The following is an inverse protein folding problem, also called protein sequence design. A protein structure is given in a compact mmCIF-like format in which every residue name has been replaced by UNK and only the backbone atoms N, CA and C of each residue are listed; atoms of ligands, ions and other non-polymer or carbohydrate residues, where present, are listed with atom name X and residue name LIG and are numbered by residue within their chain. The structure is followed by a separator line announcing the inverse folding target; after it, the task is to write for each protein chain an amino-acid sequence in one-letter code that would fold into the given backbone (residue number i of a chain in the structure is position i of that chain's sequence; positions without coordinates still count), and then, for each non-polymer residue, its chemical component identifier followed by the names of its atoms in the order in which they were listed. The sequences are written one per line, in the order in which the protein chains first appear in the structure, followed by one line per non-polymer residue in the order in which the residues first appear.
data_IF_882862940616
#
_entry.id   IF_882862940616
#
_cell.length_a   1.000
_cell.length_b   1.000
_cell.length_c   1.000
_cell.angle_alpha   90.00
_cell.angle_beta   90.00
_cell.angle_gamma   90.00
#
_symmetry.space_group_name_H-M   'P 1'
#
loop_
_entity.id
_entity.type
_entity.pdbx_description
1 polymer ?
#
# COMPACT_ATOMS: atom_id res chain seq x y z
N UNK A 1 -4.81 -21.06 -16.37
CA UNK A 1 -3.69 -20.04 -16.81
C UNK A 1 -4.14 -18.60 -16.56
N UNK A 2 -3.24 -18.00 -16.27
CA UNK A 2 -2.92 -16.35 -15.75
C UNK A 2 -2.32 -16.10 -17.83
N UNK A 3 -3.29 -15.72 -18.38
CA UNK A 3 -2.50 -14.93 -19.96
C UNK A 3 -1.90 -13.19 -19.36
N UNK A 4 -0.96 -13.56 -19.15
CA UNK A 4 -0.59 -11.80 -19.08
C UNK A 4 0.21 -11.49 -20.32
N UNK A 5 -0.20 -9.95 -20.43
CA UNK A 5 0.01 -9.30 -22.04
C UNK A 5 1.36 -9.31 -22.02
N UNK A 6 1.81 -9.27 -23.67
CA UNK A 6 3.28 -9.45 -24.23
C UNK A 6 3.10 -7.64 -24.97
N UNK A 7 2.48 -6.52 -24.79
CA UNK A 7 2.43 -5.68 -25.28
C UNK A 7 2.32 -4.57 -23.88
N UNK A 8 3.23 -3.35 -24.44
CA UNK A 8 3.23 -2.16 -23.07
C UNK A 8 1.37 -2.02 -23.16
N UNK A 9 0.85 -1.42 -21.87
CA UNK A 9 -0.64 -1.21 -21.64
C UNK A 9 -0.48 0.18 -21.23
N UNK A 10 -1.87 0.52 -21.24
CA UNK A 10 -2.07 1.77 -20.84
C UNK A 10 -2.32 2.14 -19.47
N UNK A 11 -2.12 2.58 -18.05
CA UNK A 11 -2.08 2.95 -16.68
C UNK A 11 -2.99 2.11 -16.56
N UNK A 12 -4.30 2.63 -16.96
CA UNK A 12 -5.84 2.33 -16.50
C UNK A 12 -5.94 0.54 -16.98
N UNK A 13 -5.13 0.47 -17.67
CA UNK A 13 -5.80 -0.85 -18.52
C UNK A 13 -4.62 -1.86 -17.23
N UNK A 14 -3.30 -1.63 -16.59
CA UNK A 14 -2.79 -2.17 -15.51
C UNK A 14 -3.74 -2.23 -14.29
N UNK A 15 -4.04 -0.95 -14.02
CA UNK A 15 -4.87 -1.37 -12.51
C UNK A 15 -6.39 -2.14 -12.97
N UNK A 16 -7.18 -2.01 -13.81
CA UNK A 16 -7.63 -2.92 -14.10
C UNK A 16 -7.64 -4.05 -14.83
N UNK A 17 -6.58 -4.44 -14.95
CA UNK A 17 -6.19 -6.14 -14.91
C UNK A 17 -6.15 -6.51 -13.91
N UNK A 18 -5.22 -5.55 -12.83
CA UNK A 18 -4.73 -6.14 -11.56
C UNK A 18 -6.39 -6.72 -10.48
N UNK A 19 -7.83 -5.86 -10.88
CA UNK A 19 -8.71 -5.99 -9.94
C UNK A 19 -9.10 -7.03 -10.90
N UNK A 20 -9.32 -7.55 -12.02
CA UNK A 20 -9.55 -8.49 -13.24
C UNK A 20 -9.09 -10.12 -12.41
N UNK A 21 -8.18 -9.76 -12.16
CA UNK A 21 -7.50 -11.01 -11.45
C UNK A 21 -7.53 -11.73 -10.52
N UNK A 22 -7.87 -10.64 -9.37
CA UNK A 22 -8.37 -10.38 -8.17
C UNK A 22 -9.78 -11.20 -8.28
N UNK A 23 -10.77 -10.48 -8.92
CA UNK A 23 -12.26 -11.21 -9.53
C UNK A 23 -11.80 -12.65 -9.65
N UNK A 24 -11.08 -12.45 -10.78
CA UNK A 24 -11.01 -14.38 -11.21
C UNK A 24 -10.84 -15.06 -10.42
N UNK A 25 -9.64 -14.53 -9.50
CA UNK A 25 -8.94 -15.62 -8.39
C UNK A 25 -9.51 -15.17 -6.99
N UNK A 26 -10.94 -14.74 -6.89
CA UNK A 26 -11.45 -14.45 -5.48
C UNK A 26 -11.37 -15.55 -4.13
N UNK A 27 -11.55 -16.75 -5.04
CA UNK A 27 -11.81 -17.77 -3.98
C UNK A 27 -10.09 -18.15 -3.25
N UNK A 28 -8.97 -17.91 -4.29
CA UNK A 28 -7.70 -18.17 -3.94
C UNK A 28 -7.28 -16.97 -3.09
N UNK A 29 -7.63 -15.63 -3.57
CA UNK A 29 -7.11 -14.64 -2.88
C UNK A 29 -8.10 -15.01 -1.75
N UNK A 30 -9.00 -15.08 -1.39
CA UNK A 30 -9.89 -15.24 -0.10
C UNK A 30 -9.16 -16.41 0.89
N UNK A 31 -8.81 -17.38 0.66
CA UNK A 31 -8.61 -18.58 1.14
C UNK A 31 -6.36 -18.00 2.02
N UNK A 32 -6.05 -17.46 1.11
CA UNK A 32 -5.02 -17.11 1.45
C UNK A 32 -4.99 -15.75 2.41
N UNK A 33 -5.77 -14.61 2.15
CA UNK A 33 -5.62 -13.51 3.31
C UNK A 33 -6.54 -13.35 4.14
N UNK A 34 -8.27 -14.51 4.04
CA UNK A 34 -9.18 -14.33 5.31
C UNK A 34 -8.64 -14.21 6.93
N UNK A 35 -7.56 -15.52 6.62
CA UNK A 35 -7.73 -15.72 8.04
C UNK A 35 -6.46 -14.83 8.62
N UNK A 36 -5.21 -14.40 8.09
CA UNK A 36 -4.59 -12.95 8.87
C UNK A 36 -4.96 -11.71 8.66
N UNK A 37 -5.70 -11.04 7.84
CA UNK A 37 -6.97 -10.13 7.46
C UNK A 37 -8.02 -9.96 8.68
N UNK A 38 -8.73 -11.03 8.90
CA UNK A 38 -9.64 -11.01 10.11
C UNK A 38 -8.96 -10.85 11.79
N UNK A 39 -7.90 -11.54 11.88
CA UNK A 39 -7.33 -11.41 13.15
C UNK A 39 -6.56 -9.92 13.42
N UNK A 40 -6.10 -9.48 12.10
CA UNK A 40 -5.39 -8.25 11.69
C UNK A 40 -6.64 -7.01 12.09
N UNK A 41 -7.61 -7.09 11.29
CA UNK A 41 -9.03 -6.45 12.04
C UNK A 41 -9.47 -6.73 13.25
N UNK A 42 -10.06 -7.45 13.69
CA UNK A 42 -10.41 -8.41 15.24
C UNK A 42 -8.48 -7.33 16.24
N UNK A 43 -7.81 -7.54 16.11
CA UNK A 43 -6.80 -6.65 17.15
C UNK A 43 -6.71 -5.25 16.78
N UNK A 44 -7.38 -4.83 15.72
CA UNK A 44 -6.97 -3.83 15.42
C UNK A 44 -8.45 -2.83 15.95
N UNK A 45 -9.19 -3.23 15.89
CA UNK A 45 -10.70 -2.54 16.42
C UNK A 45 -10.08 -2.78 17.95
N UNK A 46 -9.86 -3.77 18.54
CA UNK A 46 -10.05 -4.01 19.52
C UNK A 46 -8.67 -2.85 20.71
N UNK A 47 -7.65 -2.95 19.60
CA UNK A 47 -6.82 -2.27 20.58
C UNK A 47 -6.96 -0.40 20.30
N UNK A 48 -7.46 -0.18 19.50
CA UNK A 48 -8.72 0.65 19.69
C UNK A 48 -9.57 1.19 20.87
N UNK A 49 -10.27 0.02 20.93
CA UNK A 49 -11.31 -0.26 21.58
C UNK A 49 -10.57 0.38 22.82
N UNK A 50 -9.66 -0.78 23.73
CA UNK A 50 -8.86 -0.49 24.68
C UNK A 50 -8.15 1.06 25.09
N UNK A 51 -7.46 1.55 24.44
CA UNK A 51 -6.99 2.82 23.84
C UNK A 51 -7.81 3.72 24.32
N UNK A 52 -9.11 3.79 23.32
CA UNK A 52 -10.45 5.15 23.48
C UNK A 52 -11.08 4.80 25.03
N UNK A 53 -11.19 3.30 25.69
CA UNK A 53 -12.05 3.35 26.81
C UNK A 53 -11.08 3.61 27.54
N UNK A 54 -9.88 3.69 27.60
CA UNK A 54 -8.63 3.73 28.28
C UNK A 54 -8.52 5.87 28.65
N UNK A 55 -8.75 6.25 27.64
CA UNK A 55 -8.97 7.64 27.42
C UNK A 55 -10.03 8.36 27.91
N UNK A 56 -10.76 7.53 27.63
CA UNK A 56 -12.53 8.24 28.21
C UNK A 56 -12.42 8.01 29.83
N UNK A 57 -12.13 6.95 30.16
CA UNK A 57 -12.20 6.67 31.64
C UNK A 57 -11.58 7.89 32.87
N UNK A 58 -10.70 8.20 31.86
CA UNK A 58 -9.92 9.38 32.89
C UNK A 58 -9.57 9.29 34.03
N UNK A 59 -8.91 7.64 34.35
CA UNK A 59 -8.86 7.08 35.69
C UNK A 59 -6.77 7.18 35.91
N UNK A 60 -7.12 7.43 36.40
CA UNK A 60 -5.39 7.19 36.58
C UNK A 60 -4.87 6.05 37.59
N UNK A 61 -5.49 5.02 38.05
CA UNK A 61 -5.83 4.06 38.65
C UNK A 61 -4.74 3.33 38.16
N UNK A 62 -3.85 2.69 38.69
CA UNK A 62 -2.65 2.24 37.92
C UNK A 62 -2.57 0.66 37.83
N UNK A 63 -4.09 -0.23 38.27
CA UNK A 63 -4.13 -1.48 38.34
C UNK A 63 -4.94 -1.37 36.92
N UNK A 64 -5.78 -0.04 36.45
CA UNK A 64 -6.95 0.07 35.70
C UNK A 64 -5.94 0.05 34.12
N UNK A 65 -5.42 1.17 34.19
CA UNK A 65 -3.66 1.30 33.30
C UNK A 65 -3.51 0.13 32.95
N UNK A 66 -2.88 -0.72 33.99
CA UNK A 66 -1.87 -1.92 33.45
C UNK A 66 -2.99 -2.77 32.97
N UNK A 67 -3.99 -3.25 32.90
CA UNK A 67 -4.69 -4.20 32.42
C UNK A 67 -5.34 -3.25 30.89
N UNK A 68 -5.26 -2.42 30.22
CA UNK A 68 -5.37 -1.69 29.05
C UNK A 68 -4.47 -1.73 28.23
N UNK A 69 -3.11 -1.38 28.84
CA UNK A 69 -2.20 -1.24 28.54
C UNK A 69 -1.73 -2.79 27.96
N UNK A 70 -1.42 -3.78 28.74
CA UNK A 70 -1.53 -5.16 28.97
C UNK A 70 -1.86 -5.54 28.01
N UNK A 71 -4.05 -5.29 27.52
CA UNK A 71 -4.27 -5.81 26.83
C UNK A 71 -3.97 -5.42 25.20
N UNK A 72 -4.04 -3.88 25.16
CA UNK A 72 -3.29 -3.20 23.94
C UNK A 72 -2.16 -3.67 23.28
N UNK A 73 -1.67 -4.54 24.32
CA UNK A 73 0.23 -4.59 23.57
C UNK A 73 -0.01 -5.73 23.04
N UNK A 74 -0.92 -7.07 24.13
CA UNK A 74 -1.26 -8.42 23.16
C UNK A 74 -2.15 -8.16 22.02
N UNK A 75 -2.67 -7.05 22.17
CA UNK A 75 -3.84 -7.08 20.71
C UNK A 75 -2.35 -6.35 19.50
N UNK A 76 -1.45 -5.64 19.93
CA UNK A 76 -0.41 -5.26 19.02
C UNK A 76 0.46 -6.55 18.56
N UNK A 77 0.88 -7.05 19.12
CA UNK A 77 1.80 -8.48 19.01
C UNK A 77 0.83 -9.06 18.31
N UNK A 78 -0.74 -9.27 18.29
CA UNK A 78 -1.16 -10.90 17.37
C UNK A 78 -1.07 -9.04 15.73
N UNK A 79 -1.54 -8.05 15.96
CA UNK A 79 -1.37 -7.29 14.88
C UNK A 79 -0.05 -7.20 13.76
N UNK A 80 1.11 -7.77 14.36
CA UNK A 80 1.87 -7.58 13.88
C UNK A 80 2.75 -9.13 13.38
N UNK A 81 1.92 -10.00 14.11
CA UNK A 81 2.08 -11.29 13.43
C UNK A 81 1.17 -11.54 12.44
N UNK A 82 0.17 -10.78 12.08
CA UNK A 82 -1.02 -10.98 10.85
C UNK A 82 0.18 -9.96 10.01
N UNK A 83 0.52 -8.65 10.12
CA UNK A 83 1.34 -8.58 9.37
C UNK A 83 1.93 -9.35 8.56
N UNK A 84 3.01 -10.00 9.38
CA UNK A 84 3.96 -10.75 9.22
C UNK A 84 3.44 -11.82 8.22
N UNK A 85 2.47 -12.04 8.50
CA UNK A 85 2.20 -13.65 7.66
C UNK A 85 1.47 -13.19 6.27
N UNK A 86 0.68 -11.60 6.26
CA UNK A 86 0.15 -11.11 4.90
C UNK A 86 1.38 -10.97 4.07
N UNK A 87 2.55 -10.55 4.79
CA UNK A 87 3.47 -9.94 3.78
C UNK A 87 4.36 -10.93 3.40
N UNK A 88 4.28 -12.37 4.00
CA UNK A 88 5.20 -13.30 3.00
C UNK A 88 3.86 -13.64 2.12
N UNK A 89 2.43 -13.90 2.60
CA UNK A 89 1.89 -14.43 1.89
C UNK A 89 1.30 -12.98 0.17
N UNK A 90 1.66 -12.29 0.87
CA UNK A 90 1.59 -11.34 -0.50
C UNK A 90 3.08 -11.68 -0.88
N UNK A 91 4.26 -12.10 -1.21
CA UNK A 91 5.33 -12.41 -1.74
C UNK A 91 4.90 -13.56 -2.36
N UNK A 92 4.32 -14.71 -1.91
CA UNK A 92 4.51 -15.83 -2.44
C UNK A 92 3.15 -15.42 -3.91
N UNK A 93 1.80 -14.60 -3.41
CA UNK A 93 0.79 -14.18 -4.41
C UNK A 93 1.38 -13.29 -5.50
N UNK A 94 2.73 -12.57 -5.40
CA UNK A 94 2.92 -12.11 -6.47
C UNK A 94 3.75 -12.89 -7.32
N UNK A 95 4.70 -13.35 -6.60
CA UNK A 95 5.15 -14.79 -7.48
C UNK A 95 4.30 -15.63 -8.65
N UNK A 96 3.38 -15.91 -7.89
CA UNK A 96 2.04 -16.69 -8.66
C UNK A 96 1.48 -16.17 -9.73
N UNK A 97 1.31 -14.56 -9.51
CA UNK A 97 1.03 -13.74 -11.08
C UNK A 97 1.41 -13.31 -11.35
N UNK A 98 3.14 -13.04 -11.48
CA UNK A 98 4.26 -13.12 -12.26
C UNK A 98 4.90 -14.65 -13.22
N UNK A 99 3.94 -15.59 -12.81
CA UNK A 99 4.33 -16.64 -13.11
C UNK A 99 5.80 -17.36 -12.53
N UNK A 100 6.36 -16.61 -11.82
CA UNK A 100 7.56 -17.09 -11.21
C UNK A 100 7.62 -18.21 -10.52
N UNK A 101 6.72 -18.70 -10.38
CA UNK A 101 6.27 -20.26 -9.47
C UNK A 101 4.95 -20.50 -9.82
N UNK A 102 4.80 -22.16 -10.61
CA UNK A 102 3.74 -22.17 -10.64
C UNK A 102 2.62 -22.66 -9.52
N UNK A 103 2.88 -22.81 -8.74
CA UNK A 103 2.45 -23.36 -7.32
C UNK A 103 2.24 -22.49 -6.34
N UNK A 104 1.59 -22.33 -5.64
CA UNK A 104 1.26 -21.49 -4.41
C UNK A 104 2.16 -22.07 -3.39
N UNK A 105 2.23 -23.07 -2.57
CA UNK A 105 2.93 -23.95 -1.99
C UNK A 105 4.63 -23.25 -1.76
N UNK A 106 5.07 -24.09 -3.38
CA UNK A 106 6.48 -23.65 -3.55
C UNK A 106 6.68 -22.08 -3.08
N UNK A 107 5.96 -21.31 -3.87
CA UNK A 107 6.18 -19.59 -3.74
C UNK A 107 5.86 -19.08 -1.79
N UNK A 108 5.40 -19.79 -1.50
CA UNK A 108 5.15 -19.41 0.28
C UNK A 108 6.34 -20.14 1.12
N UNK A 109 6.70 -21.30 0.88
CA UNK A 109 8.22 -21.91 0.90
C UNK A 109 9.46 -20.92 0.78
N UNK A 110 9.27 -20.24 -0.32
CA UNK A 110 10.46 -19.27 -0.67
C UNK A 110 10.09 -18.16 0.12
N UNK A 111 9.11 -17.37 0.60
CA UNK A 111 8.52 -16.69 1.21
C UNK A 111 9.19 -16.88 2.65
N UNK A 112 9.18 -18.18 2.85
CA UNK A 112 9.48 -18.17 4.51
C UNK A 112 10.92 -17.99 4.65
N UNK A 113 11.57 -18.83 3.62
CA UNK A 113 13.41 -19.12 3.67
C UNK A 113 13.68 -17.28 3.66
N UNK A 114 13.45 -16.62 2.87
CA UNK A 114 13.50 -14.70 2.92
C UNK A 114 12.75 -13.91 3.73
N UNK A 115 12.32 -14.46 5.06
CA UNK A 115 11.18 -14.09 5.78
C UNK A 115 11.43 -12.29 6.23
N UNK A 116 12.68 -12.50 6.21
CA UNK A 116 13.23 -10.97 7.06
C UNK A 116 13.34 -10.02 6.29
N UNK A 117 14.11 -10.72 5.13
CA UNK A 117 14.48 -9.42 4.13
C UNK A 117 12.93 -9.15 3.42
N UNK A 118 11.68 -9.98 3.69
CA UNK A 118 10.47 -9.38 2.71
C UNK A 118 9.99 -9.00 3.89
N UNK A 119 9.96 -8.79 5.10
CA UNK A 119 9.14 -7.96 6.44
C UNK A 119 9.97 -6.58 6.34
N UNK A 120 11.83 -6.82 6.62
CA UNK A 120 12.53 -5.69 6.28
C UNK A 120 11.88 -4.59 5.13
N UNK A 121 11.39 -5.04 3.94
CA UNK A 121 11.12 -4.13 2.68
C UNK A 121 9.40 -3.39 3.16
N UNK A 122 8.68 -4.68 3.77
CA UNK A 122 7.39 -4.72 4.19
C UNK A 122 7.42 -3.57 5.29
N UNK A 123 8.45 -3.48 6.20
CA UNK A 123 7.78 -2.48 6.92
C UNK A 123 8.44 -0.76 6.34
N UNK A 124 9.60 -1.13 5.62
CA UNK A 124 9.83 0.09 4.97
C UNK A 124 8.44 0.99 4.19
N UNK A 125 7.87 -0.42 3.80
CA UNK A 125 7.14 0.14 3.32
C UNK A 125 5.86 1.31 4.04
N UNK A 126 5.71 0.60 5.09
CA UNK A 126 4.77 0.90 6.11
C UNK A 126 5.12 2.85 6.56
N UNK A 127 6.63 2.78 6.91
CA UNK A 127 7.74 3.54 7.49
C UNK A 127 7.84 5.07 6.88
N UNK A 128 7.88 4.74 5.71
CA UNK A 128 8.17 5.95 4.84
C UNK A 128 7.33 6.86 4.40
N UNK A 129 6.12 6.27 3.97
CA UNK A 129 4.47 6.82 3.63
C UNK A 129 4.21 7.54 4.69
N UNK A 130 4.41 7.03 6.03
CA UNK A 130 3.67 7.26 7.66
C UNK A 130 5.43 8.61 7.58
N UNK A 131 6.47 8.60 7.47
CA UNK A 131 7.19 9.76 7.74
C UNK A 131 6.97 10.72 7.19
N UNK A 132 6.66 10.65 5.62
CA UNK A 132 6.25 11.82 5.12
C UNK A 132 4.96 12.40 5.55
N UNK A 133 3.67 11.15 5.82
CA UNK A 133 3.00 11.96 6.35
C UNK A 133 2.54 12.70 7.89
N UNK A 134 4.06 12.42 8.62
CA UNK A 134 4.23 12.89 9.93
C UNK A 134 4.72 14.58 9.45
N UNK A 135 5.92 14.39 8.70
CA UNK A 135 6.22 16.02 7.99
C UNK A 135 5.67 16.69 7.93
N UNK A 136 4.79 16.51 6.78
CA UNK A 136 3.79 17.58 6.38
C UNK A 136 2.57 17.69 7.28
N UNK A 137 2.08 16.79 8.40
CA UNK A 137 0.74 17.35 8.96
C UNK A 137 1.78 18.50 9.83
N UNK A 138 3.20 18.32 10.51
CA UNK A 138 4.10 19.28 11.30
C UNK A 138 3.69 20.23 10.54
N UNK A 139 3.97 20.74 9.22
CA UNK A 139 4.11 21.51 8.03
C UNK A 139 2.33 22.54 8.20
N UNK A 140 1.71 21.50 8.24
CA UNK A 140 0.27 22.38 7.65
C UNK A 140 -0.21 22.85 9.32
N UNK A 141 0.50 21.81 10.71
CA UNK A 141 0.00 22.57 11.62
C UNK A 141 1.06 24.10 11.80
N UNK A 142 1.96 24.52 11.37
CA UNK A 142 2.74 25.17 11.17
C UNK A 142 2.05 26.34 10.54
N UNK A 143 1.54 25.92 9.25
CA UNK A 143 0.69 26.88 8.04
C UNK A 143 -0.51 27.50 8.67
N UNK A 144 -1.35 26.43 9.43
CA UNK A 144 -2.21 27.06 10.34
C UNK A 144 -2.20 28.39 11.08
N UNK A 145 -1.13 28.05 11.62
CA UNK A 145 -0.68 29.36 12.97
C UNK A 145 -0.33 30.28 12.16
N UNK A 146 0.20 30.20 10.82
CA UNK A 146 0.34 31.60 10.46
C UNK A 146 -1.23 32.05 10.28
N UNK A 147 -1.94 31.17 9.89
CA UNK A 147 -3.37 32.22 9.80
C UNK A 147 -3.88 32.55 10.56
N UNK A 148 -3.92 32.32 11.97
CA UNK A 148 -4.36 33.03 13.40
C UNK A 148 -4.07 34.87 12.80
N UNK A 149 -3.15 35.02 12.13
CA UNK A 149 -2.89 36.51 12.05
C UNK A 149 -3.99 37.89 11.32
N UNK A 150 -3.20 38.46 10.34
CA UNK A 150 -3.97 39.47 9.77
C UNK A 150 -4.86 38.73 8.51
N UNK A 151 -5.08 39.95 7.44
CA UNK A 151 -5.85 39.51 6.79
C UNK A 151 -4.78 39.06 5.32
N UNK A 152 -3.39 39.44 5.78
CA UNK A 152 -2.39 39.08 4.90
C UNK A 152 -1.74 37.38 5.37
N UNK A 153 -1.76 37.49 6.69
CA UNK A 153 -1.80 35.69 7.07
C UNK A 153 -2.67 34.54 6.85
N UNK A 154 -3.93 35.37 6.79
CA UNK A 154 -5.01 33.89 5.93
C UNK A 154 -4.26 33.83 4.62
N UNK A 155 -4.13 34.99 3.82
CA UNK A 155 -3.89 35.14 2.29
C UNK A 155 -2.71 34.04 2.07
N UNK A 156 -1.44 34.43 2.95
CA UNK A 156 -0.33 33.38 2.67
C UNK A 156 -0.86 31.95 3.33
N UNK A 157 -1.79 31.81 4.35
CA UNK A 157 -1.93 30.19 4.64
C UNK A 157 -2.52 29.58 3.67
N UNK A 158 -3.73 29.92 2.85
CA UNK A 158 -4.04 29.59 1.56
C UNK A 158 -3.25 29.20 0.90
N UNK A 159 -2.31 30.27 0.30
CA UNK A 159 -1.61 29.70 -0.79
C UNK A 159 -0.33 28.89 -0.13
N UNK A 160 0.59 28.68 0.94
CA UNK A 160 0.88 28.10 1.37
C UNK A 160 0.41 26.56 1.79
N UNK A 161 -0.77 26.29 2.23
CA UNK A 161 -1.56 25.49 2.42
C UNK A 161 -1.93 24.25 0.86
N UNK A 162 -2.57 25.14 -0.27
CA UNK A 162 -2.27 24.64 -1.60
C UNK A 162 -1.43 23.88 -2.21
N UNK A 163 0.45 24.76 -1.66
CA UNK A 163 1.34 24.23 -2.37
C UNK A 163 1.83 23.21 -1.55
N UNK A 164 1.74 23.07 -0.24
CA UNK A 164 1.41 21.89 0.76
C UNK A 164 1.25 20.51 0.49
N UNK A 165 -0.18 20.74 0.44
CA UNK A 165 -1.13 19.50 -0.29
C UNK A 165 -0.37 19.49 -1.80
N UNK A 166 -0.29 19.83 -2.88
CA UNK A 166 0.44 19.41 -4.01
C UNK A 166 2.03 18.80 -3.73
N UNK A 167 2.35 19.41 -2.68
CA UNK A 167 3.83 18.65 -2.79
C UNK A 167 3.73 17.29 -1.80
N UNK A 168 2.86 17.22 -0.18
CA UNK A 168 2.23 15.91 -0.03
C UNK A 168 1.75 15.34 -0.82
N UNK A 169 0.94 15.38 -1.90
CA UNK A 169 0.17 14.03 -2.78
C UNK A 169 1.68 13.47 -3.69
N UNK A 170 2.69 14.41 -4.17
CA UNK A 170 3.77 14.11 -4.74
C UNK A 170 4.65 13.41 -4.20
N UNK A 171 5.52 13.90 -2.60
CA UNK A 171 5.47 13.16 -1.94
C UNK A 171 5.61 11.75 -1.89
N UNK A 172 4.06 11.60 -0.91
CA UNK A 172 3.45 10.54 -0.51
C UNK A 172 2.98 9.95 -1.87
N UNK A 173 2.96 10.10 -3.12
CA UNK A 173 2.52 8.89 -4.02
C UNK A 173 4.26 8.14 -4.46
N UNK A 174 4.88 9.79 -4.79
CA UNK A 174 6.58 8.78 -4.75
C UNK A 174 6.97 7.70 -3.47
N UNK A 175 6.64 7.97 -2.83
CA UNK A 175 7.17 6.99 -1.18
C UNK A 175 6.32 5.71 -1.59
N UNK A 176 5.01 6.04 -2.19
CA UNK A 176 4.31 4.43 -2.14
C UNK A 176 4.60 3.77 -3.18
N UNK A 177 4.93 4.66 -4.57
CA UNK A 177 5.34 4.04 -5.53
C UNK A 177 6.88 3.34 -5.57
N UNK A 178 7.53 3.55 -5.05
CA UNK A 178 8.87 3.10 -4.75
C UNK A 178 9.00 2.24 -3.60
N UNK A 179 8.20 1.67 -2.62
CA UNK A 179 8.21 1.07 -1.55
C UNK A 179 7.74 -0.23 -2.25
N UNK A 180 6.84 0.00 -3.54
CA UNK A 180 5.80 -0.71 -3.81
C UNK A 180 6.35 -1.43 -4.98
N UNK A 181 7.82 -0.89 -5.42
CA UNK A 181 8.25 -1.65 -6.33
C UNK A 181 9.33 -2.08 -5.88
N UNK A 182 9.75 -1.75 -4.80
CA UNK A 182 11.13 -2.31 -3.77
C UNK A 182 10.72 -3.45 -3.52
N UNK A 183 9.17 -3.81 -3.43
CA UNK A 183 8.01 -4.50 -2.19
C UNK A 183 8.38 -5.79 -3.99
N UNK A 184 7.63 -5.62 -4.90
CA UNK A 184 7.58 -6.53 -5.79
C UNK A 184 9.48 -7.28 -6.51
N UNK A 185 10.24 -6.18 -6.02
CA UNK A 185 11.15 -6.37 -6.64
C UNK A 185 12.39 -7.91 -5.76
N UNK A 186 12.12 -7.90 -4.11
CA UNK A 186 12.41 -8.56 -3.52
C UNK A 186 11.21 -9.79 -2.89
N UNK A 187 10.35 -9.67 -3.90
CA UNK A 187 9.82 -11.10 -3.76
C UNK A 187 10.08 -11.42 -5.07
N UNK A 188 10.62 -11.03 -6.18
CA UNK A 188 10.87 -11.67 -7.55
C UNK A 188 12.80 -12.05 -7.55
N UNK A 189 13.29 -11.20 -6.81
CA UNK A 189 14.89 -11.27 -7.44
C UNK A 189 15.63 -12.21 -6.36
N UNK A 190 16.65 -13.62 -6.41
CA UNK A 190 17.39 -14.10 -5.65
C UNK A 190 18.60 -13.26 -4.68
N UNK A 191 18.71 -12.24 -5.35
CA UNK A 191 19.87 -11.27 -4.43
C UNK A 191 18.98 -11.21 -2.89
N UNK A 192 19.78 -10.13 -2.63
CA UNK A 192 19.64 -9.67 -1.11
C UNK A 192 18.79 -8.56 -0.83
N UNK A 193 18.47 -7.75 -0.15
CA UNK A 193 17.84 -6.70 0.09
C UNK A 193 18.01 -5.52 -0.24
N UNK A 194 19.43 -5.28 -0.19
CA UNK A 194 19.87 -4.08 -1.07
C UNK A 194 20.42 -3.79 -2.46
N UNK A 195 19.72 -5.03 -3.14
CA UNK A 195 20.38 -4.89 -4.48
C UNK A 195 18.42 -4.92 -4.87
N UNK A 196 17.69 -5.38 -4.08
CA UNK A 196 15.92 -5.24 -4.46
C UNK A 196 15.82 -3.92 -4.05
N UNK A 197 16.56 -3.02 -3.12
CA UNK A 197 16.04 -1.36 -2.90
C UNK A 197 16.76 -0.69 -3.79
N UNK A 198 18.16 -1.00 -4.17
CA UNK A 198 18.84 -0.36 -5.10
C UNK A 198 17.88 -0.49 -6.87
N UNK A 199 17.19 -1.93 -7.00
CA UNK A 199 16.40 -1.66 -8.30
C UNK A 199 14.63 -1.29 -7.92
N UNK A 200 14.15 -0.76 -6.96
CA UNK A 200 12.80 -0.27 -6.86
C UNK A 200 13.35 1.11 -7.36
N UNK A 201 14.39 1.38 -6.35
CA UNK A 201 14.80 3.09 -7.09
C UNK A 201 15.11 3.57 -7.95
N UNK A 202 16.13 2.66 -9.01
CA UNK A 202 16.50 2.74 -10.03
C UNK A 202 15.14 2.75 -10.96
N UNK A 203 14.10 1.85 -10.92
CA UNK A 203 12.98 1.56 -11.67
C UNK A 203 11.70 3.12 -11.51
N UNK A 204 12.34 3.21 -10.01
CA UNK A 204 11.16 4.64 -9.45
C UNK A 204 11.31 5.67 -10.37
N UNK A 205 12.55 5.99 -10.42
CA UNK A 205 12.95 7.28 -10.82
C UNK A 205 12.99 6.97 -12.30
N UNK A 206 13.48 6.28 -13.10
CA UNK A 206 13.09 5.87 -14.30
C UNK A 206 11.90 6.23 -15.30
N UNK A 207 11.01 6.07 -13.97
CA UNK A 207 9.50 6.07 -14.81
C UNK A 207 8.74 6.76 -14.11
N UNK A 208 9.12 8.87 -13.19
CA UNK A 208 8.50 8.90 -12.52
C UNK A 208 7.30 9.70 -12.64
N UNK A 209 7.00 10.44 -13.61
CA UNK A 209 6.03 10.89 -14.30
C UNK A 209 4.70 9.87 -14.67
N UNK A 210 5.32 8.79 -14.92
CA UNK A 210 4.53 7.23 -15.03
C UNK A 210 3.84 6.67 -14.01
N UNK A 211 4.89 6.13 -13.47
CA UNK A 211 4.67 5.92 -12.00
C UNK A 211 3.88 6.75 -10.65
N UNK A 212 3.93 7.86 -10.69
CA UNK A 212 2.70 8.60 -9.94
C UNK A 212 1.86 8.93 -10.15
N UNK A 213 1.38 8.81 -12.08
CA UNK A 213 0.44 8.78 -12.37
C UNK A 213 -0.80 7.50 -12.08
N UNK A 214 0.34 6.60 -12.20
CA UNK A 214 -0.18 4.82 -12.00
C UNK A 214 -0.54 4.80 -10.64
N UNK A 215 0.62 5.11 -9.49
CA UNK A 215 0.13 4.80 -8.26
C UNK A 215 -0.90 5.94 -7.70
N UNK A 216 -1.46 7.27 -8.19
CA UNK A 216 -2.69 7.69 -7.56
C UNK A 216 -3.98 7.29 -8.60
N UNK A 217 -3.54 6.81 -9.59
CA UNK A 217 -5.17 6.09 -10.19
C UNK A 217 -5.16 4.65 -9.26
N UNK A 218 -4.11 4.03 -8.95
CA UNK A 218 -4.09 2.73 -8.24
C UNK A 218 -4.99 3.06 -7.07
N UNK A 219 -4.54 3.87 -6.23
CA UNK A 219 -5.09 4.68 -5.03
C UNK A 219 -6.86 5.29 -5.17
N UNK A 220 -6.92 5.91 -6.06
CA UNK A 220 -8.16 6.39 -6.31
C UNK A 220 -9.35 5.39 -6.79
N UNK A 221 -8.76 4.47 -7.75
CA UNK A 221 -9.36 3.20 -8.13
C UNK A 221 -9.96 2.30 -7.26
N UNK A 222 -8.89 1.98 -5.92
CA UNK A 222 -9.00 1.16 -4.58
C UNK A 222 -10.30 1.75 -3.92
N UNK A 223 -9.91 3.58 -3.54
CA UNK A 223 -10.86 4.16 -2.48
C UNK A 223 -11.81 4.23 -3.11
N UNK A 224 -12.58 4.61 -4.61
CA UNK A 224 -13.95 3.79 -5.11
C UNK A 224 -14.26 2.76 -4.69
N UNK A 225 -13.37 1.82 -4.74
CA UNK A 225 -14.29 0.62 -4.20
C UNK A 225 -14.53 0.31 -3.11
N UNK A 226 -13.40 0.50 -2.42
CA UNK A 226 -13.72 0.45 -1.08
C UNK A 226 -14.75 1.46 0.37
N UNK A 227 -15.40 2.22 -0.66
CA UNK A 227 -15.82 3.64 -0.46
C UNK A 227 -17.64 2.78 0.30
N UNK A 228 -17.60 2.28 -1.25
CA UNK A 228 -19.08 1.66 -1.11
C UNK A 228 -19.13 0.22 -0.02
N UNK A 229 -18.27 -0.27 0.68
CA UNK A 229 -17.83 -1.49 1.45
C UNK A 229 -18.03 -0.57 3.14
N UNK A 230 -17.29 0.44 3.15
CA UNK A 230 -17.35 1.23 4.56
C UNK A 230 -18.90 1.78 4.31
N UNK A 231 -19.29 2.63 3.40
CA UNK A 231 -20.36 3.58 3.80
C UNK A 231 -21.46 2.95 4.21
N UNK A 232 -21.91 1.65 4.84
CA UNK A 232 -23.04 0.98 5.71
C UNK A 232 -22.23 1.19 6.98
N UNK A 233 -21.22 1.45 7.54
CA UNK A 233 -20.64 1.45 9.20
C UNK A 233 -20.94 2.99 9.05
N UNK A 234 -20.73 4.21 7.97
CA UNK A 234 -20.94 5.14 8.15
C UNK A 234 -22.14 5.72 8.25
N UNK A 235 -22.74 4.83 8.00
CA UNK A 235 -24.27 5.41 7.40
C UNK A 235 -25.14 5.22 8.48
N UNK A 236 -24.56 3.91 9.34
CA UNK A 236 -25.23 3.22 10.55
C UNK A 236 -25.05 4.44 11.81
N UNK A 237 -23.32 4.74 11.77
CA UNK A 237 -22.92 5.23 13.21
C UNK A 237 -23.17 6.81 12.90
N UNK A 238 -23.87 7.61 11.88
CA UNK A 238 -24.33 8.90 12.07
C UNK A 238 -25.81 8.53 12.43
N UNK A 239 -26.41 7.75 11.79
CA UNK A 239 -27.78 7.31 12.33
C UNK A 239 -28.26 6.90 14.11
N UNK A 240 -27.30 5.65 14.40
CA UNK A 240 -26.86 6.05 15.85
C UNK A 240 -26.65 7.08 16.66
N UNK A 241 -25.59 7.97 16.37
CA UNK A 241 -25.46 9.31 16.90
C UNK A 241 -26.81 10.17 17.10
N UNK A 242 -27.29 10.22 15.56
CA UNK A 242 -28.65 11.18 15.54
C UNK A 242 -29.16 10.57 16.92
N UNK A 243 -30.25 9.37 16.55
CA UNK A 243 -30.92 8.29 17.45
C UNK A 243 -30.74 9.02 19.35
N UNK A 244 -29.51 9.04 19.35
CA UNK A 244 -28.88 8.88 20.68
C UNK A 244 -28.83 10.09 21.14
N UNK A 245 -29.05 11.29 20.32
CA UNK A 245 -28.80 12.62 20.82
C UNK A 245 -27.32 12.70 21.24
N UNK A 246 -26.01 11.68 20.83
CA UNK A 246 -24.66 11.49 20.94
C UNK A 246 -23.65 11.74 19.66
N UNK A 247 -24.29 12.73 18.71
CA UNK A 247 -22.90 12.72 17.80
C UNK A 247 -21.66 13.07 18.20
N UNK A 248 -20.97 13.78 19.00
CA UNK A 248 -19.95 13.59 19.27
C UNK A 248 -19.18 12.60 20.27
N UNK A 249 -20.47 11.33 20.70
CA UNK A 249 -19.65 10.59 21.68
C UNK A 249 -18.59 9.65 20.90
N UNK A 250 -17.28 9.03 21.21
CA UNK A 250 -16.87 7.76 20.17
C UNK A 250 -16.99 6.17 20.90
N UNK A 251 -18.05 6.06 21.14
CA UNK A 251 -18.85 5.03 21.97
C UNK A 251 -19.94 4.44 20.37
N UNK A 252 -19.31 3.96 19.93
CA UNK A 252 -19.73 2.99 18.54
C UNK A 252 -20.31 1.61 19.28
N UNK A 253 -21.17 1.17 19.38
CA UNK A 253 -21.36 -0.01 20.39
C UNK A 253 -21.29 -1.35 19.28
N UNK A 254 -21.21 -2.28 19.77
CA UNK A 254 -20.61 -3.25 19.49
C UNK A 254 -21.06 -4.09 18.43
N UNK A 255 -22.34 -3.82 17.78
CA UNK A 255 -22.53 -4.36 16.80
C UNK A 255 -21.83 -3.37 15.67
N UNK A 256 -21.76 -2.25 15.63
CA UNK A 256 -21.61 -1.37 14.45
C UNK A 256 -19.76 -1.94 14.59
N UNK A 257 -18.99 -2.29 15.75
CA UNK A 257 -17.69 -2.49 15.70
C UNK A 257 -17.20 -3.60 15.23
N UNK A 258 -18.01 -4.64 14.92
CA UNK A 258 -18.22 -5.80 14.19
C UNK A 258 -18.35 -5.52 12.99
N UNK A 259 -19.03 -4.51 12.61
CA UNK A 259 -19.43 -4.38 11.30
C UNK A 259 -18.39 -3.93 10.77
N UNK A 260 -17.60 -3.05 11.59
CA UNK A 260 -16.30 -2.26 10.79
C UNK A 260 -15.10 -3.23 10.83
N UNK A 261 -14.99 -4.25 11.80
CA UNK A 261 -13.88 -5.22 11.42
C UNK A 261 -13.88 -5.96 9.90
N UNK A 262 -15.32 -6.70 10.11
CA UNK A 262 -16.23 -7.14 8.74
C UNK A 262 -15.67 -6.66 7.32
N UNK A 263 -15.89 -5.28 7.43
CA UNK A 263 -15.56 -4.16 6.08
C UNK A 263 -13.84 -3.90 5.97
N UNK A 264 -13.90 -4.09 7.34
CA UNK A 264 -11.93 -3.59 7.40
C UNK A 264 -11.24 -4.77 6.62
N UNK A 265 -12.04 -6.25 7.17
CA UNK A 265 -11.33 -7.35 6.65
C UNK A 265 -11.75 -7.77 5.23
N UNK A 266 -12.63 -7.35 4.66
CA UNK A 266 -12.89 -7.50 3.22
C UNK A 266 -12.05 -6.32 2.48
N UNK A 267 -12.23 -5.42 2.79
CA UNK A 267 -11.11 -3.80 2.40
C UNK A 267 -9.95 -4.28 2.61
N UNK A 268 -9.74 -4.64 3.45
CA UNK A 268 -7.95 -5.46 3.44
C UNK A 268 -7.20 -6.61 2.50
N UNK A 269 -8.37 -7.64 2.26
CA UNK A 269 -8.05 -8.51 1.52
C UNK A 269 -8.49 -8.08 -0.12
N UNK A 270 -8.80 -7.12 -0.84
CA UNK A 270 -9.31 -6.45 -1.55
C UNK A 270 -8.25 -5.99 -2.22
N UNK A 271 -7.90 -4.64 -1.45
CA UNK A 271 -7.37 -3.76 -1.29
C UNK A 271 -5.69 -4.54 -1.85
N UNK A 272 -5.34 -4.99 -0.78
CA UNK A 272 -3.78 -5.54 -1.10
C UNK A 272 -3.65 -6.67 -2.19
N UNK A 273 -4.71 -7.68 -2.48
CA UNK A 273 -4.51 -8.38 -3.51
C UNK A 273 -4.57 -7.37 -5.32
N UNK A 274 -5.22 -6.70 -5.22
CA UNK A 274 -5.51 -5.61 -6.47
C UNK A 274 -4.20 -4.42 -6.20
N UNK A 275 -3.88 -3.88 -5.16
CA UNK A 275 -2.89 -3.21 -5.20
C UNK A 275 -1.37 -4.09 -5.65
N UNK A 276 -1.33 -4.85 -4.99
CA UNK A 276 -0.35 -5.96 -5.19
C UNK A 276 -0.11 -6.86 -6.30
N UNK A 277 -1.15 -7.18 -7.28
CA UNK A 277 -1.51 -7.21 -8.42
C UNK A 277 -0.82 -6.38 -9.70
N UNK A 278 -1.78 -5.12 -9.19
CA UNK A 278 -1.73 -3.92 -10.15
C UNK A 278 0.09 -3.05 -10.55
N UNK A 279 0.60 -3.45 -9.14
CA UNK A 279 2.11 -2.83 -8.89
C UNK A 279 2.81 -3.66 -9.17
N UNK A 280 2.69 -5.51 -9.17
CA UNK A 280 3.61 -6.33 -9.84
C UNK A 280 3.44 -5.96 -11.48
N UNK A 281 2.08 -6.18 -12.53
CA UNK A 281 2.48 -5.78 -13.71
C UNK A 281 2.81 -4.66 -13.99
N UNK A 282 2.82 -3.18 -13.43
CA UNK A 282 3.62 -2.43 -13.42
C UNK A 282 4.99 -2.11 -13.42
N UNK A 283 5.58 -3.03 -12.71
CA UNK A 283 6.62 -3.16 -12.39
C UNK A 283 7.30 -4.33 -13.70
N UNK A 284 6.84 -5.20 -14.37
CA UNK A 284 6.68 -5.77 -15.42
C UNK A 284 6.64 -4.99 -16.41
N UNK A 285 5.98 -3.78 -16.63
CA UNK A 285 5.63 -3.09 -18.14
C UNK A 285 6.66 -1.94 -17.78
N UNK A 286 7.47 -1.59 -16.92
CA UNK A 286 8.74 -0.48 -16.44
C UNK A 286 9.81 -1.86 -16.84
N UNK A 287 10.19 -2.82 -16.83
CA UNK A 287 11.12 -3.24 -17.17
C UNK A 287 11.03 -4.13 -18.72
N UNK A 288 9.61 -4.27 -19.15
CA UNK A 288 9.93 -4.36 -20.51
C UNK A 288 10.35 -3.40 -21.46
N UNK A 289 9.86 -2.24 -20.94
CA UNK A 289 10.00 -0.57 -21.43
C UNK A 289 11.36 -0.52 -21.50
N UNK A 290 11.89 -0.57 -20.34
CA UNK A 290 13.40 -0.43 -20.34
C UNK A 290 14.32 -1.08 -21.23
N UNK A 291 13.81 -2.70 -21.14
CA UNK A 291 14.70 -3.94 -21.89
C UNK A 291 14.35 -3.69 -23.37
N UNK A 292 13.02 -3.03 -23.77
CA UNK A 292 12.81 -2.40 -25.13
C UNK A 292 13.85 -1.36 -25.80
N UNK A 293 14.05 -0.04 -24.76
CA UNK A 293 15.00 0.78 -24.97
C UNK A 293 16.77 0.32 -24.78
N UNK A 294 16.98 -0.60 -24.00
CA UNK A 294 18.31 -1.40 -24.08
C UNK A 294 18.18 -1.88 -25.89
N UNK A 295 17.33 -2.67 -26.24
CA UNK A 295 17.60 -3.46 -27.84
C UNK A 295 17.88 -1.97 -28.30
N UNK A 296 16.73 -0.96 -28.74
CA UNK A 296 16.61 -0.49 -29.32
C UNK A 296 18.11 0.83 -29.48
N UNK A 297 18.94 1.04 -28.60
CA UNK A 297 20.16 1.60 -28.44
C UNK A 297 20.75 0.75 -28.50
N UNK A 298 21.29 -0.66 -28.37
CA UNK A 298 21.67 -1.95 -29.13
C UNK A 298 21.74 -1.62 -30.79
N UNK A 299 20.89 -1.87 -31.52
CA UNK A 299 20.66 -1.75 -33.17
C UNK A 299 20.94 -0.65 -33.67
N UNK A 300 20.86 0.84 -32.54
CA UNK A 300 21.43 1.33 -33.52
C UNK A 300 22.57 2.20 -33.13
N UNK A 301 23.53 1.58 -32.58
CA UNK A 301 24.65 1.21 -32.09
C UNK A 301 25.32 0.28 -33.88
N UNK A 302 24.95 -0.59 -34.20
CA UNK A 302 25.17 -1.68 -34.67
C UNK A 302 24.89 -1.58 -36.49
N UNK A 303 23.69 -0.59 -36.25
CA UNK A 303 23.09 0.29 -37.86
C UNK A 303 24.56 1.22 -38.18
N UNK A 304 24.50 1.76 -36.96
CA UNK A 304 26.09 3.19 -37.63
C UNK A 304 27.09 2.66 -37.21
N UNK A 305 27.23 1.59 -37.36
CA UNK A 305 28.87 0.73 -37.63
C UNK A 305 28.72 0.96 -39.35
N UNK A 306 29.72 1.78 -39.59
CA UNK A 306 29.45 1.29 -41.50
C UNK A 306 30.41 0.35 -41.75
N UNK A 307 29.99 -0.25 -42.70
CA UNK A 307 29.86 -1.71 -43.49
C UNK A 307 31.48 -1.35 -43.86
N UNK A 308 32.50 -1.64 -43.01
CA UNK A 308 33.74 -2.33 -43.34
C UNK A 308 34.24 -2.80 -45.01
N UNK A 309 35.07 -1.63 -45.01
CA UNK A 309 34.59 -2.01 -46.86
C UNK A 309 35.26 -3.34 -46.76
N UNK A 310 34.68 -4.78 -48.24
CA UNK A 310 34.97 -5.50 -48.45
C UNK A 310 36.68 -5.33 -49.02
N UNK A 311 37.56 -5.76 -48.74
CA UNK A 311 38.83 -5.60 -49.01
C UNK A 311 38.68 -6.85 -49.89
N UNK A 312 38.58 -6.54 -51.47
CA UNK A 312 38.93 -7.19 -52.55
C UNK A 312 40.16 -8.02 -52.57
N UNK A 313 40.37 -9.00 -52.20
CA UNK A 313 41.25 -9.77 -52.87
C UNK A 313 41.23 -10.10 -54.46
#
# INVERSE_FOLDING_TARGET
MINLPDSPRSLGDLVGLGFRLVRKNWKTVVSIFLVPSLFFSMALSGSQFCFVHWVQAQSLDPGFFAVHMACGLGLALVMIACQWEIALRSCAFIRCVLLVDSEYSVAYEYARRRQWEIMTVYAVSFLLPTIVAIIWTLLFVATLYLGTGDVFGKVLCVVLGFLEGLTFVVAFSYSLLYTAIAFVAVCRAESGIKDSLKEGFVLSREAVMRGLSYICLLLTSIFIVTLPLYLPVVLLGIWEGYVQGKMNEINFPIYLRVLEAISSCVINMLSLGAALSGVALFCRDVKMRRQGLDIDEGLSKLAYQPSSPQSKS
#
